data_IF_095270459866
#
_entry.id   IF_095270459866
#
_cell.length_a   1.000
_cell.length_b   1.000
_cell.length_c   1.000
_cell.angle_alpha   90.00
_cell.angle_beta   90.00
_cell.angle_gamma   90.00
#
_symmetry.space_group_name_H-M   'P 1'
#
loop_
_entity.id
_entity.type
_entity.pdbx_description
1 polymer ?
#
# COMPACT_ATOMS: atom_id res chain seq x y z
N UNK A 1 1.23 21.81 4.86
CA UNK A 1 1.17 20.15 4.12
C UNK A 1 0.77 20.25 2.11
N UNK A 2 -0.74 20.77 2.46
CA UNK A 2 -1.21 21.60 1.12
C UNK A 2 -0.22 22.13 -0.14
N UNK A 3 0.68 23.33 0.55
CA UNK A 3 1.23 23.90 -0.50
C UNK A 3 2.57 23.36 -0.73
N UNK A 4 2.97 22.67 0.04
CA UNK A 4 4.28 21.58 0.08
C UNK A 4 4.03 20.46 -0.97
N UNK A 5 2.68 20.07 -1.04
CA UNK A 5 2.32 19.09 -1.91
C UNK A 5 2.55 19.69 -3.62
N UNK A 6 1.92 21.07 -2.84
CA UNK A 6 1.61 21.90 -5.21
C UNK A 6 3.10 22.15 -5.25
N UNK A 7 4.11 22.66 -4.52
CA UNK A 7 5.23 22.84 -4.76
C UNK A 7 6.11 21.87 -5.46
N UNK A 8 5.74 20.75 -4.61
CA UNK A 8 6.20 19.36 -5.37
C UNK A 8 5.63 18.86 -6.74
N UNK A 9 4.73 19.79 -7.20
CA UNK A 9 3.69 19.22 -8.44
C UNK A 9 2.90 18.52 -8.18
N UNK A 10 2.82 18.23 -7.38
CA UNK A 10 1.35 17.06 -7.15
C UNK A 10 -0.65 17.97 -6.68
N UNK A 11 -1.16 17.28 -6.71
CA UNK A 11 -2.40 17.55 -5.93
C UNK A 11 -3.06 16.30 -5.41
N UNK A 12 -3.93 16.68 -4.50
CA UNK A 12 -4.52 16.21 -3.30
C UNK A 12 -5.68 15.26 -3.89
N UNK A 13 -5.95 14.15 -3.95
CA UNK A 13 -7.08 13.19 -4.31
C UNK A 13 -8.25 13.15 -2.88
N UNK A 14 -9.04 13.58 -3.15
CA UNK A 14 -9.54 13.77 -1.95
C UNK A 14 -11.21 12.07 -1.94
N UNK A 15 -11.25 11.27 -1.49
CA UNK A 15 -12.29 10.18 -1.35
C UNK A 15 -13.57 10.18 -0.30
N UNK A 16 -14.46 9.88 -0.87
CA UNK A 16 -15.79 10.14 -0.01
C UNK A 16 -15.40 9.35 1.84
N UNK A 17 -15.60 9.51 2.58
CA UNK A 17 -16.29 8.91 3.93
C UNK A 17 -16.40 7.27 3.43
N UNK A 18 -15.71 6.52 4.51
CA UNK A 18 -15.86 4.96 4.07
C UNK A 18 -15.57 4.39 2.89
N UNK A 19 -14.99 4.76 1.74
CA UNK A 19 -14.71 4.39 0.75
C UNK A 19 -13.40 3.05 0.30
N UNK A 20 -13.58 2.81 1.09
CA UNK A 20 -11.78 1.94 1.01
C UNK A 20 -11.53 1.70 0.01
N UNK A 21 -12.73 0.88 -0.92
CA UNK A 21 -12.67 0.61 -2.35
C UNK A 21 -12.24 1.07 -3.22
N UNK A 22 -12.44 2.88 -2.88
CA UNK A 22 -11.33 3.66 -3.94
C UNK A 22 -10.44 3.74 -3.64
N UNK A 23 -9.56 3.27 -2.48
CA UNK A 23 -8.37 3.33 -2.03
C UNK A 23 -7.76 2.52 -2.74
N UNK A 24 -6.43 2.43 -4.21
CA UNK A 24 -5.73 1.34 -4.44
C UNK A 24 -4.72 0.87 -3.54
N UNK A 25 -4.54 1.07 -2.46
CA UNK A 25 -3.47 0.88 -1.48
C UNK A 25 -4.17 -0.68 -0.91
N UNK A 26 -5.59 -0.31 -0.48
CA UNK A 26 -6.48 -1.69 -0.23
C UNK A 26 -6.67 -2.84 -0.90
N UNK A 27 -6.12 -2.56 -1.81
CA UNK A 27 -6.12 -3.64 -2.80
C UNK A 27 -4.60 -4.65 -2.53
N UNK A 28 -3.89 -3.45 -2.73
CA UNK A 28 -2.27 -4.37 -1.93
C UNK A 28 -2.09 -4.75 -0.50
N UNK A 29 -2.63 -4.26 0.09
CA UNK A 29 -2.43 -5.00 1.37
C UNK A 29 -3.62 -6.24 1.74
N UNK A 30 -4.47 -6.30 1.08
CA UNK A 30 -5.00 -7.21 0.57
C UNK A 30 -3.80 -8.82 0.25
N UNK A 31 -3.42 -8.16 -0.67
CA UNK A 31 -2.22 -9.22 -1.40
C UNK A 31 -0.93 -9.64 -0.22
N UNK A 32 -0.56 -8.78 0.40
CA UNK A 32 0.72 -8.50 1.47
C UNK A 32 0.09 -9.37 2.50
N UNK A 33 -1.37 -9.52 3.29
CA UNK A 33 -2.28 -10.23 4.23
C UNK A 33 -2.31 -11.54 3.40
N UNK A 34 -2.61 -11.69 2.55
CA UNK A 34 -2.92 -13.18 1.78
C UNK A 34 -1.32 -14.06 1.72
N UNK A 35 -0.39 -13.28 1.32
CA UNK A 35 1.57 -13.41 1.07
C UNK A 35 1.59 -14.29 2.84
N UNK A 36 1.35 -13.16 3.99
CA UNK A 36 1.50 -13.33 5.10
C UNK A 36 0.66 -14.80 5.67
N UNK A 37 -0.40 -14.87 5.65
CA UNK A 37 -1.37 -15.66 5.89
C UNK A 37 -0.88 -17.05 5.26
N UNK A 38 -0.57 -17.10 4.01
CA UNK A 38 0.09 -18.46 3.14
C UNK A 38 1.14 -18.79 3.61
N UNK A 39 2.41 -18.05 3.69
CA UNK A 39 3.72 -18.22 4.52
C UNK A 39 4.03 -18.59 5.80
N UNK A 40 3.09 -18.19 6.99
CA UNK A 40 2.96 -17.65 7.85
C UNK A 40 4.11 -16.85 8.58
N UNK A 41 4.60 -16.07 7.58
CA UNK A 41 5.50 -15.37 7.96
C UNK A 41 5.26 -14.36 9.27
N UNK A 42 5.99 -14.10 10.28
CA UNK A 42 5.89 -13.23 11.56
C UNK A 42 6.45 -12.12 11.81
N UNK A 43 8.20 -12.41 10.92
CA UNK A 43 8.99 -11.18 10.61
C UNK A 43 8.17 -10.31 9.37
N UNK A 44 8.00 -9.07 9.61
CA UNK A 44 8.11 -8.29 8.87
C UNK A 44 9.00 -8.07 7.34
N UNK A 45 10.28 -7.38 7.51
CA UNK A 45 11.53 -7.30 7.19
C UNK A 45 11.87 -8.35 6.39
N UNK A 46 11.41 -9.36 6.75
CA UNK A 46 11.53 -11.19 5.86
C UNK A 46 10.16 -10.66 4.73
N UNK A 47 8.48 -10.82 5.47
CA UNK A 47 7.86 -10.61 5.04
C UNK A 47 7.95 -10.20 3.52
N UNK A 48 8.20 -8.29 3.98
CA UNK A 48 8.54 -7.89 2.36
C UNK A 48 9.44 -7.92 1.53
N UNK A 49 11.11 -8.32 2.19
CA UNK A 49 12.33 -8.81 1.03
C UNK A 49 12.17 -10.44 0.77
N UNK A 50 11.94 -11.17 1.01
CA UNK A 50 11.62 -12.60 0.25
C UNK A 50 10.28 -12.86 -0.23
N UNK A 51 9.42 -11.97 -0.11
CA UNK A 51 8.09 -12.52 -0.65
C UNK A 51 7.12 -11.22 -1.22
N UNK A 52 7.51 -10.29 -1.27
CA UNK A 52 6.86 -9.09 -1.71
C UNK A 52 7.30 -8.17 -2.69
N UNK A 53 9.02 -8.43 -3.22
CA UNK A 53 9.69 -7.92 -4.01
C UNK A 53 8.50 -7.55 -5.51
N UNK A 54 8.40 -8.82 -5.79
CA UNK A 54 7.65 -8.56 -6.72
C UNK A 54 5.95 -7.84 -6.74
N UNK A 55 5.67 -7.47 -5.65
CA UNK A 55 4.12 -7.18 -5.75
C UNK A 55 4.27 -5.32 -5.47
N UNK A 56 5.49 -4.79 -5.50
CA UNK A 56 6.20 -3.63 -5.40
C UNK A 56 6.23 -3.10 -6.75
N UNK A 57 6.68 -3.71 -7.48
CA UNK A 57 7.52 -3.60 -8.68
C UNK A 57 6.69 -2.48 -9.34
N UNK A 58 7.37 -1.06 -9.37
CA UNK A 58 7.49 -0.30 -10.74
C UNK A 58 8.29 -0.90 -11.06
#
# INVERSE_FOLDING_TARGET
LQELIRCAGHYIVWLPKYSPDLNPIEKMWSRVKMIRNKFRVKDIDKLFKDYCNDLFGI
#
